data_IF_652729957439
#
_entry.id   IF_652729957439
#
_cell.length_a   1.000
_cell.length_b   1.000
_cell.length_c   1.000
_cell.angle_alpha   90.00
_cell.angle_beta   90.00
_cell.angle_gamma   90.00
#
_symmetry.space_group_name_H-M   'P 1'
#
loop_
_entity.id
_entity.type
_entity.pdbx_description
1 polymer ?
#
# COMPACT_ATOMS: atom_id res chain seq x y z
N UNK A 1 -7.49 -3.51 -26.33
CA UNK A 1 -7.95 -1.89 -26.58
C UNK A 1 -8.97 -1.79 -26.36
N UNK A 2 -10.39 -2.62 -26.57
CA UNK A 2 -11.57 -1.81 -26.30
C UNK A 2 -11.99 -2.00 -24.56
N UNK A 3 -11.36 -2.80 -23.72
CA UNK A 3 -11.43 -2.98 -22.31
C UNK A 3 -10.60 -1.63 -21.70
N UNK A 4 -9.95 -1.15 -22.17
CA UNK A 4 -9.15 0.08 -21.24
C UNK A 4 -10.19 1.29 -21.58
N UNK A 5 -10.38 1.31 -22.87
CA UNK A 5 -11.41 2.53 -23.12
C UNK A 5 -12.90 3.00 -22.13
N UNK A 6 -13.31 1.56 -22.21
CA UNK A 6 -14.33 1.23 -21.44
C UNK A 6 -14.02 1.45 -19.93
N UNK A 7 -13.07 1.06 -19.00
CA UNK A 7 -12.64 1.24 -18.14
C UNK A 7 -12.42 2.79 -17.76
N UNK A 8 -11.79 3.65 -18.65
CA UNK A 8 -11.09 4.98 -18.30
C UNK A 8 -13.18 6.05 -18.34
N UNK A 9 -13.66 5.34 -19.45
CA UNK A 9 -14.89 5.81 -19.81
C UNK A 9 -15.85 5.92 -18.66
N UNK A 10 -15.87 4.65 -18.38
CA UNK A 10 -16.85 4.28 -16.93
C UNK A 10 -16.49 4.80 -15.68
N UNK A 11 -14.57 5.15 -15.33
CA UNK A 11 -14.75 5.62 -14.19
C UNK A 11 -14.58 7.36 -14.71
N UNK A 12 -14.61 7.65 -15.69
CA UNK A 12 -15.07 8.96 -15.62
C UNK A 12 -16.32 9.65 -15.78
N UNK A 13 -17.00 8.70 -16.12
CA UNK A 13 -18.31 8.55 -16.23
C UNK A 13 -19.33 8.86 -14.82
N UNK A 14 -18.28 7.76 -13.48
CA UNK A 14 -18.59 7.83 -12.01
C UNK A 14 -18.21 9.02 -11.43
N UNK A 15 -16.84 9.60 -12.06
CA UNK A 15 -16.42 10.56 -11.54
C UNK A 15 -17.28 11.69 -11.65
N UNK A 16 -17.86 11.72 -13.04
CA UNK A 16 -18.45 13.22 -13.25
C UNK A 16 -20.46 13.24 -12.47
N UNK A 17 -20.75 12.08 -12.54
CA UNK A 17 -22.16 11.19 -11.86
C UNK A 17 -21.81 11.81 -10.68
N UNK A 18 -20.77 12.00 -9.22
CA UNK A 18 -20.58 11.77 -8.32
C UNK A 18 -20.45 13.52 -7.92
N UNK A 19 -20.01 14.20 -8.77
CA UNK A 19 -19.50 16.11 -8.87
C UNK A 19 -21.25 16.53 -9.54
N UNK A 20 -22.30 15.88 -9.51
CA UNK A 20 -23.38 17.18 -9.31
C UNK A 20 -23.42 17.94 -7.95
N UNK A 21 -22.96 19.32 -7.82
CA UNK A 21 -23.27 20.12 -6.68
C UNK A 21 -24.58 20.33 -7.18
N UNK A 22 -25.13 19.97 -5.15
CA UNK A 22 -26.34 20.77 -4.96
C UNK A 22 -26.53 22.29 -4.64
N UNK A 23 -27.38 22.61 -5.09
CA UNK A 23 -27.16 24.27 -5.83
C UNK A 23 -27.08 25.13 -4.50
N UNK A 24 -26.08 24.74 -3.09
CA UNK A 24 -25.60 25.50 -1.97
C UNK A 24 -24.19 25.12 -1.51
N UNK A 25 -23.86 25.12 -2.55
CA UNK A 25 -22.24 25.75 -2.81
C UNK A 25 -21.89 26.72 -1.80
N UNK A 26 -22.07 26.75 -0.62
CA UNK A 26 -21.10 27.84 -0.25
C UNK A 26 -20.11 28.55 -0.44
N UNK A 27 -19.11 28.94 -1.11
CA UNK A 27 -17.93 29.74 -1.58
C UNK A 27 -16.67 29.42 -0.98
N UNK A 28 -16.38 27.94 -1.28
CA UNK A 28 -14.75 27.70 -0.63
C UNK A 28 -14.02 28.12 -0.71
N UNK A 29 -13.07 28.32 0.13
CA UNK A 29 -11.67 28.82 0.14
C UNK A 29 -10.94 28.23 -0.12
N UNK A 30 -9.77 28.40 -0.94
CA UNK A 30 -8.71 28.14 -1.78
C UNK A 30 -7.34 28.16 -1.14
N UNK A 31 -6.36 27.30 -0.76
CA UNK A 31 -5.25 27.55 -0.18
C UNK A 31 -3.94 26.76 -1.21
N UNK A 32 -3.14 27.11 -1.24
CA UNK A 32 -2.31 26.67 -2.61
C UNK A 32 -1.05 26.05 -1.84
N UNK A 33 -0.46 24.84 -1.88
CA UNK A 33 1.02 24.12 -1.29
C UNK A 33 1.47 23.83 -2.69
N UNK A 34 2.50 24.48 -2.73
CA UNK A 34 3.68 23.97 -3.87
C UNK A 34 4.63 22.98 -3.12
N UNK A 35 4.72 21.50 -3.40
CA UNK A 35 5.67 20.69 -2.94
C UNK A 35 6.54 19.77 -4.23
N UNK A 36 7.63 20.22 -4.29
CA UNK A 36 8.91 19.48 -4.54
C UNK A 36 8.66 18.18 -4.31
N UNK A 37 8.75 16.87 -5.14
CA UNK A 37 9.33 15.75 -5.15
C UNK A 37 9.93 15.46 -5.53
N UNK A 38 10.97 14.65 -4.52
CA UNK A 38 12.14 13.77 -4.38
C UNK A 38 11.78 12.39 -3.59
N UNK A 39 11.41 11.34 -4.72
CA UNK A 39 11.01 9.79 -4.30
C UNK A 39 12.39 9.17 -4.76
N UNK A 40 12.48 8.04 -3.64
CA UNK A 40 13.53 7.01 -3.71
C UNK A 40 12.72 5.82 -3.93
N UNK A 41 13.20 4.63 -4.69
CA UNK A 41 12.53 3.58 -4.38
C UNK A 41 13.59 2.40 -4.65
N UNK A 42 14.18 1.35 -4.54
CA UNK A 42 15.19 0.48 -4.71
C UNK A 42 15.11 -0.41 -6.30
N UNK A 43 13.65 -0.57 -6.44
CA UNK A 43 13.04 -1.25 -7.77
C UNK A 43 13.21 -0.44 -8.76
N UNK A 44 12.86 1.33 -8.50
CA UNK A 44 12.36 1.88 -9.10
C UNK A 44 13.48 3.18 -9.41
N UNK A 45 14.23 3.53 -8.27
CA UNK A 45 15.61 4.01 -8.40
C UNK A 45 14.64 5.76 -8.12
N UNK A 46 15.54 6.85 -8.31
CA UNK A 46 15.52 8.07 -8.36
C UNK A 46 14.18 8.68 -8.97
N UNK A 47 12.99 9.45 -8.25
CA UNK A 47 12.38 10.32 -8.87
C UNK A 47 12.05 11.37 -8.42
N UNK A 48 12.26 12.58 -9.85
CA UNK A 48 12.06 14.19 -9.63
C UNK A 48 11.03 14.82 -9.72
N UNK A 49 10.31 15.57 -8.90
CA UNK A 49 9.40 15.78 -9.49
C UNK A 49 8.58 17.10 -8.77
N UNK A 50 7.43 17.55 -9.31
CA UNK A 50 6.54 19.15 -8.53
C UNK A 50 4.90 18.78 -8.50
N UNK A 51 4.56 18.61 -7.11
CA UNK A 51 3.23 18.74 -6.78
C UNK A 51 2.61 19.84 -6.21
N UNK A 52 1.75 20.20 -6.96
CA UNK A 52 1.20 21.54 -6.69
C UNK A 52 -0.10 20.83 -6.02
N UNK A 53 -0.20 21.14 -4.63
CA UNK A 53 -1.47 20.85 -4.13
C UNK A 53 -2.88 22.18 -4.21
N UNK A 54 -3.68 22.06 -4.50
CA UNK A 54 -5.09 22.90 -4.07
C UNK A 54 -5.80 22.39 -2.91
N UNK A 55 -5.87 22.96 -2.05
CA UNK A 55 -7.10 22.60 -0.62
C UNK A 55 -8.45 23.64 -1.30
N UNK A 56 -9.19 22.83 -1.05
CA UNK A 56 -10.77 23.61 -0.67
C UNK A 56 -11.08 23.34 0.62
N UNK A 57 -11.12 24.46 0.88
CA UNK A 57 -12.00 24.27 2.67
C UNK A 57 -13.02 24.66 2.96
N UNK A 58 -14.09 24.64 3.41
CA UNK A 58 -15.24 25.45 3.96
C UNK A 58 -15.40 26.68 4.95
N UNK A 59 -16.28 27.41 5.17
CA UNK A 59 -16.47 28.15 6.13
C UNK A 59 -15.82 28.10 7.67
N UNK A 60 -15.53 26.59 8.21
CA UNK A 60 -15.34 26.32 8.95
C UNK A 60 -13.60 26.05 9.04
N UNK A 61 -12.89 26.06 7.91
CA UNK A 61 -11.69 25.81 7.20
C UNK A 61 -11.45 24.11 7.41
N UNK A 62 -12.28 23.61 6.82
CA UNK A 62 -12.61 21.96 6.79
C UNK A 62 -12.39 21.63 5.25
N UNK A 63 -11.53 20.78 5.20
CA UNK A 63 -11.22 20.66 4.06
C UNK A 63 -12.37 19.88 3.70
N UNK A 64 -12.76 20.31 2.37
CA UNK A 64 -14.10 19.35 1.37
C UNK A 64 -13.60 18.63 0.17
N UNK A 65 -12.70 19.27 -0.24
CA UNK A 65 -11.44 18.72 -1.56
C UNK A 65 -10.17 18.79 -1.92
N UNK A 66 -9.33 17.85 -1.88
CA UNK A 66 -7.84 18.20 -2.51
C UNK A 66 -7.56 17.57 -3.73
N UNK A 67 -6.99 18.57 -4.80
CA UNK A 67 -6.66 18.28 -6.03
C UNK A 67 -5.37 18.94 -5.97
N UNK A 68 -4.41 17.22 -5.69
CA UNK A 68 -3.11 16.56 -6.09
C UNK A 68 -2.51 16.59 -7.44
N UNK A 69 -2.01 17.58 -8.62
CA UNK A 69 -1.39 16.73 -9.32
C UNK A 69 -0.29 16.91 -10.15
N UNK A 70 0.85 16.28 -10.32
CA UNK A 70 2.35 16.39 -10.55
C UNK A 70 2.45 15.82 -11.80
N UNK A 71 3.89 16.03 -12.04
CA UNK A 71 4.52 16.01 -13.46
C UNK A 71 5.90 15.60 -12.24
N UNK A 72 6.64 14.86 -12.92
CA UNK A 72 7.73 13.62 -12.79
C UNK A 72 8.57 13.12 -13.46
N UNK A 73 9.53 12.58 -13.12
CA UNK A 73 10.78 12.50 -13.89
C UNK A 73 11.64 11.64 -13.36
N UNK A 74 11.42 10.21 -14.50
CA UNK A 74 12.03 8.91 -13.24
C UNK A 74 13.10 8.39 -15.04
N UNK A 75 13.85 7.90 -14.67
CA UNK A 75 14.58 7.02 -15.35
C UNK A 75 14.43 5.81 -16.52
N UNK A 76 13.88 5.33 -15.95
CA UNK A 76 12.81 3.57 -16.29
C UNK A 76 11.45 4.03 -16.54
N UNK A 77 10.78 5.10 -16.08
CA UNK A 77 9.32 5.25 -16.56
C UNK A 77 9.18 6.44 -17.73
N UNK A 78 10.22 7.48 -17.65
CA UNK A 78 10.49 8.64 -18.15
C UNK A 78 9.28 9.45 -18.07
N UNK A 79 8.40 10.83 -18.72
CA UNK A 79 8.12 11.82 -17.89
C UNK A 79 6.56 10.88 -17.31
N UNK A 80 6.39 11.41 -16.20
CA UNK A 80 5.47 10.91 -15.48
C UNK A 80 4.12 11.72 -14.91
N UNK A 81 2.83 11.80 -15.13
CA UNK A 81 1.59 12.97 -14.78
C UNK A 81 0.83 12.29 -14.41
N UNK A 82 0.30 12.84 -13.32
CA UNK A 82 -1.05 12.46 -12.62
C UNK A 82 -1.97 13.21 -11.83
N UNK A 83 -3.04 12.88 -12.00
CA UNK A 83 -4.21 13.70 -11.52
C UNK A 83 -4.93 12.96 -10.29
N UNK A 84 -4.69 13.38 -9.19
CA UNK A 84 -5.41 13.11 -7.64
C UNK A 84 -6.37 14.00 -7.17
N UNK A 85 -7.60 13.28 -7.21
CA UNK A 85 -8.91 14.19 -6.75
C UNK A 85 -9.62 13.46 -5.47
N UNK A 86 -9.44 13.83 -4.10
CA UNK A 86 -9.68 13.38 -3.04
C UNK A 86 -11.17 13.92 -2.55
N UNK A 87 -12.38 13.96 -2.40
CA UNK A 87 -13.46 14.02 -1.82
C UNK A 87 -13.43 14.22 -0.45
N UNK A 88 -14.16 14.80 0.76
CA UNK A 88 -14.62 14.30 2.33
C UNK A 88 -15.69 15.29 2.44
N UNK A 89 -17.12 14.21 1.89
CA UNK A 89 -18.31 14.87 2.38
C UNK A 89 -18.43 15.12 3.52
N UNK A 90 -18.10 14.09 4.48
CA UNK A 90 -17.88 14.00 5.52
C UNK A 90 -16.68 13.68 6.55
N UNK A 91 -16.48 14.17 7.76
CA UNK A 91 -15.70 13.02 8.12
C UNK A 91 -15.27 11.88 8.28
N UNK A 92 -16.31 10.97 8.40
CA UNK A 92 -16.47 9.90 7.97
C UNK A 92 -16.43 9.05 6.63
N UNK A 93 -16.66 9.87 5.75
CA UNK A 93 -16.84 9.65 4.42
C UNK A 93 -15.57 9.88 3.77
N UNK A 94 -14.98 9.29 2.50
CA UNK A 94 -13.72 10.08 1.53
C UNK A 94 -14.26 9.30 0.43
N UNK A 95 -13.35 9.78 -0.57
CA UNK A 95 -13.52 9.15 -2.13
C UNK A 95 -12.85 9.65 -2.58
N UNK A 96 -11.63 9.13 -3.28
CA UNK A 96 -10.72 9.15 -4.27
C UNK A 96 -10.73 8.89 -5.55
N UNK A 97 -10.04 9.88 -6.44
CA UNK A 97 -10.09 9.16 -7.89
C UNK A 97 -7.98 9.81 -8.27
N UNK A 98 -7.45 8.96 -8.93
CA UNK A 98 -6.46 8.64 -9.14
C UNK A 98 -6.05 8.13 -10.74
N UNK A 99 -5.28 9.01 -11.52
CA UNK A 99 -4.98 8.61 -13.11
C UNK A 99 -3.91 9.38 -12.94
N UNK A 100 -2.63 8.31 -13.20
CA UNK A 100 -1.38 8.14 -13.32
C UNK A 100 -0.97 7.66 -14.57
N UNK A 101 -0.05 8.34 -15.67
CA UNK A 101 0.82 7.70 -16.72
C UNK A 101 2.06 8.37 -16.58
N UNK A 102 3.01 7.13 -17.36
CA UNK A 102 3.94 7.41 -17.67
C UNK A 102 4.10 7.51 -19.23
N UNK A 103 5.36 7.92 -20.19
CA UNK A 103 5.34 8.30 -21.06
C UNK A 103 5.79 7.14 -21.51
N UNK A 104 6.56 6.09 -21.03
CA UNK A 104 6.80 4.48 -21.42
C UNK A 104 5.66 3.72 -20.91
N UNK A 105 5.59 2.82 -19.66
CA UNK A 105 4.81 1.84 -19.41
C UNK A 105 3.69 1.68 -18.48
N UNK A 106 4.04 2.95 -17.73
CA UNK A 106 3.38 2.80 -16.56
C UNK A 106 2.00 3.49 -16.61
N UNK A 107 0.58 2.58 -16.34
CA UNK A 107 -0.38 3.18 -15.82
C UNK A 107 -0.67 2.87 -14.39
N UNK A 108 -1.74 3.81 -13.90
CA UNK A 108 -2.28 3.80 -12.87
C UNK A 108 -3.64 4.41 -12.87
N UNK A 109 -5.14 3.43 -12.60
CA UNK A 109 -6.49 4.05 -12.39
C UNK A 109 -6.89 3.46 -11.15
N UNK A 110 -7.20 4.35 -10.37
CA UNK A 110 -7.40 3.75 -8.54
C UNK A 110 -8.88 5.11 -8.59
N UNK A 111 -10.24 4.01 -8.23
CA UNK A 111 -11.30 4.19 -7.61
C UNK A 111 -11.54 4.08 -6.26
N UNK A 112 -11.24 4.99 -5.54
CA UNK A 112 -11.53 4.20 -3.75
C UNK A 112 -12.68 5.33 -3.10
N UNK A 113 -13.80 4.49 -2.54
CA UNK A 113 -14.78 5.03 -1.53
C UNK A 113 -14.31 4.19 -0.22
N UNK A 114 -14.72 5.01 0.80
CA UNK A 114 -15.06 4.96 2.07
C UNK A 114 -15.67 5.18 2.74
N UNK A 115 -16.42 4.72 3.94
CA UNK A 115 -17.63 5.31 4.74
C UNK A 115 -17.10 4.79 6.05
N UNK A 116 -16.86 5.10 6.92
CA UNK A 116 -16.80 4.77 8.58
C UNK A 116 -18.03 4.80 9.34
N UNK A 117 -19.37 5.39 9.05
CA UNK A 117 -20.01 5.70 9.83
C UNK A 117 -21.42 4.91 8.68
N UNK A 118 -21.35 3.95 7.88
CA UNK A 118 -22.37 3.50 7.42
C UNK A 118 -22.99 2.86 8.36
N UNK A 119 -24.36 2.72 8.12
CA UNK A 119 -25.78 2.07 8.97
C UNK A 119 -25.70 2.24 10.53
N UNK A 120 -25.86 3.55 10.95
CA UNK A 120 -25.30 3.78 12.25
C UNK A 120 -24.15 3.63 12.90
N UNK A 121 -23.21 3.98 12.33
CA UNK A 121 -21.80 3.82 12.30
C UNK A 121 -21.18 2.08 13.20
N UNK A 122 -22.96 1.09 12.66
CA UNK A 122 -22.47 0.20 13.01
C UNK A 122 -21.17 -0.54 11.29
N UNK A 123 -21.25 0.17 10.73
CA UNK A 123 -20.64 -0.72 9.35
C UNK A 123 -19.52 -0.08 8.77
N UNK A 124 -18.34 -0.37 8.84
CA UNK A 124 -17.39 0.29 7.76
C UNK A 124 -17.57 -0.34 6.41
N UNK A 125 -17.41 0.96 5.50
CA UNK A 125 -17.28 0.07 4.30
C UNK A 125 -15.87 0.63 3.34
N UNK A 126 -16.03 -0.34 2.72
CA UNK A 126 -14.34 0.30 1.79
C UNK A 126 -14.54 -0.36 0.45
N UNK A 127 -14.31 0.16 -0.79
CA UNK A 127 -14.53 -0.18 -2.29
C UNK A 127 -13.32 0.41 -3.15
N UNK A 128 -12.88 -0.38 -3.73
CA UNK A 128 -11.77 -0.20 -4.54
C UNK A 128 -11.56 -0.69 -5.80
N UNK A 129 -11.48 -0.04 -7.03
CA UNK A 129 -10.86 -0.18 -8.34
C UNK A 129 -9.90 0.05 -8.96
N UNK A 130 -8.85 -1.01 -9.26
CA UNK A 130 -7.39 -0.28 -9.50
C UNK A 130 -7.16 -1.00 -11.01
N UNK A 131 -6.90 -0.27 -12.14
CA UNK A 131 -5.93 -0.94 -12.90
C UNK A 131 -4.63 -0.63 -13.04
N UNK A 132 -3.86 -1.38 -12.45
CA UNK A 132 -2.20 -1.02 -12.73
C UNK A 132 -1.45 -1.87 -13.85
N UNK A 133 -0.17 -0.70 -14.20
CA UNK A 133 0.38 -1.58 -15.03
C UNK A 133 1.87 -0.72 -14.64
N UNK A 134 2.81 -1.80 -13.34
CA UNK A 134 3.92 -1.43 -13.58
C UNK A 134 4.85 -2.34 -14.13
N UNK A 135 5.77 -1.76 -14.65
CA UNK A 135 7.11 -1.93 -15.24
C UNK A 135 8.25 -2.32 -14.65
N UNK A 136 8.32 -1.71 -13.48
CA UNK A 136 9.69 -1.72 -12.85
C UNK A 136 9.98 -2.99 -11.13
N UNK A 137 8.70 -4.04 -11.88
CA UNK A 137 8.79 -5.12 -10.63
C UNK A 137 9.98 -6.31 -10.51
N UNK A 138 10.35 -6.93 -9.55
CA UNK A 138 11.33 -7.85 -9.50
C UNK A 138 11.16 -8.93 -9.20
N UNK A 139 11.74 -10.25 -9.50
CA UNK A 139 11.87 -11.21 -9.35
C UNK A 139 13.10 -12.01 -9.00
N UNK A 140 13.69 -12.62 -7.91
CA UNK A 140 15.00 -13.46 -8.08
C UNK A 140 14.63 -14.68 -7.76
N UNK A 141 13.45 -15.31 -8.22
CA UNK A 141 13.70 -16.89 -7.61
C UNK A 141 12.45 -17.08 -6.19
N UNK A 142 12.46 -18.05 -5.78
CA UNK A 142 11.94 -18.25 -4.49
C UNK A 142 12.75 -18.62 -3.43
N UNK A 143 12.32 -18.00 -1.98
CA UNK A 143 13.03 -18.75 -0.80
C UNK A 143 13.75 -17.65 -0.65
N UNK A 144 13.96 -17.83 0.60
CA UNK A 144 14.60 -17.12 1.98
C UNK A 144 15.72 -16.72 1.06
N UNK A 145 16.34 -18.11 0.62
CA UNK A 145 17.80 -17.95 0.29
C UNK A 145 17.95 -17.34 -1.55
N UNK A 146 16.93 -17.07 -2.18
CA UNK A 146 17.15 -16.68 -3.31
C UNK A 146 18.22 -15.56 -3.57
N UNK A 147 19.46 -15.87 -4.46
CA UNK A 147 20.45 -14.81 -4.74
C UNK A 147 19.81 -13.70 -5.25
N UNK A 148 20.63 -12.64 -5.33
CA UNK A 148 20.78 -10.92 -6.00
C UNK A 148 20.82 -11.12 -7.38
N UNK A 149 21.72 -12.19 -7.85
CA UNK A 149 22.12 -12.45 -8.67
C UNK A 149 21.60 -13.06 -10.20
N UNK A 150 20.26 -13.11 -8.96
CA UNK A 150 18.95 -14.36 -10.07
C UNK A 150 17.95 -13.34 -10.72
N UNK A 151 18.32 -12.19 -10.27
CA UNK A 151 17.68 -10.86 -10.56
C UNK A 151 16.72 -10.54 -11.98
N UNK A 152 15.36 -10.60 -12.00
CA UNK A 152 14.55 -10.39 -13.34
C UNK A 152 13.30 -9.85 -13.06
N UNK A 153 13.13 -8.73 -14.21
CA UNK A 153 12.08 -7.85 -13.83
C UNK A 153 10.90 -8.51 -15.11
N UNK A 154 9.88 -7.27 -14.55
CA UNK A 154 8.64 -7.60 -15.30
C UNK A 154 7.58 -7.01 -15.01
N UNK A 155 6.73 -6.36 -16.27
CA UNK A 155 5.44 -5.59 -15.82
C UNK A 155 4.53 -6.24 -15.42
N UNK A 156 4.25 -5.96 -13.97
CA UNK A 156 2.63 -6.47 -13.14
C UNK A 156 1.86 -5.63 -14.37
N UNK A 157 0.70 -6.36 -14.56
CA UNK A 157 -0.56 -5.56 -15.38
C UNK A 157 -1.34 -6.17 -14.61
N UNK A 158 -2.59 -5.69 -14.10
CA UNK A 158 -3.78 -6.16 -13.59
C UNK A 158 -4.74 -5.16 -13.32
N UNK A 159 -5.78 -5.91 -13.21
CA UNK A 159 -7.52 -5.07 -12.70
C UNK A 159 -8.22 -5.78 -11.90
N UNK A 160 -7.98 -4.86 -10.36
CA UNK A 160 -8.41 -5.49 -9.22
C UNK A 160 -9.39 -4.33 -8.84
N UNK A 161 -10.61 -5.17 -8.22
CA UNK A 161 -11.52 -5.01 -7.89
C UNK A 161 -11.99 -5.69 -6.70
N UNK A 162 -12.16 -4.40 -5.14
CA UNK A 162 -12.25 -5.04 -3.82
C UNK A 162 -13.40 -4.14 -2.69
N UNK A 163 -14.10 -5.16 -2.57
CA UNK A 163 -15.38 -4.28 -1.36
C UNK A 163 -15.21 -5.27 -0.36
N UNK A 164 -14.76 -4.19 0.79
CA UNK A 164 -14.49 -4.80 2.58
C UNK A 164 -15.82 -4.51 2.81
N UNK A 165 -15.69 -4.84 4.19
CA UNK A 165 -17.10 -4.58 5.32
C UNK A 165 -16.29 -4.30 6.48
N UNK A 166 -16.25 -3.84 7.58
CA UNK A 166 -16.15 -4.35 8.89
C UNK A 166 -17.64 -3.79 9.96
N UNK A 167 -18.38 -4.92 9.90
CA UNK A 167 -19.53 -4.83 11.28
C UNK A 167 -18.72 -5.09 13.00
N UNK A 168 -19.22 -4.07 13.30
CA UNK A 168 -18.71 -3.62 14.98
C UNK A 168 -19.58 -4.41 15.32
N UNK A 169 -19.06 -5.75 16.32
CA UNK A 169 -19.60 -5.94 17.25
C UNK A 169 -19.85 -5.24 18.89
N UNK A 170 -18.59 -4.48 19.11
CA UNK A 170 -18.26 -4.22 20.16
C UNK A 170 -17.43 -2.76 19.62
N UNK A 171 -17.32 -1.97 20.61
CA UNK A 171 -16.33 -0.82 20.15
C UNK A 171 -14.94 -0.85 19.60
N UNK A 172 -14.66 -2.01 19.91
CA UNK A 172 -13.07 -2.08 19.88
C UNK A 172 -13.33 -3.82 19.21
N UNK A 173 -13.96 -4.19 19.00
CA UNK A 173 -14.41 -5.65 17.50
C UNK A 173 -15.44 -5.63 16.67
N UNK A 174 -14.38 -6.04 16.01
CA UNK A 174 -15.69 -5.61 14.43
C UNK A 174 -15.43 -7.31 13.81
N UNK A 175 -16.12 -8.32 12.98
CA UNK A 175 -15.87 -8.90 11.68
C UNK A 175 -16.07 -8.08 10.86
N UNK A 176 -14.80 -8.88 10.22
CA UNK A 176 -14.78 -8.27 8.84
C UNK A 176 -14.56 -8.80 7.46
N UNK A 177 -15.64 -9.12 6.20
CA UNK A 177 -15.65 -9.51 5.27
C UNK A 177 -14.96 -8.56 4.43
N UNK A 178 -14.50 -9.08 3.02
CA UNK A 178 -13.59 -8.87 1.72
C UNK A 178 -13.90 -9.68 1.00
N UNK A 179 -14.05 -8.97 -0.47
CA UNK A 179 -14.12 -9.57 -1.68
C UNK A 179 -13.30 -9.30 -2.22
N UNK A 180 -12.82 -9.89 -3.06
CA UNK A 180 -11.88 -9.41 -4.20
C UNK A 180 -11.72 -10.31 -5.24
N UNK A 181 -12.06 -9.47 -6.95
CA UNK A 181 -11.42 -10.06 -7.66
C UNK A 181 -10.59 -8.94 -8.68
N UNK A 182 -9.46 -10.34 -9.06
CA UNK A 182 -7.92 -9.67 -9.79
C UNK A 182 -8.01 -10.78 -11.43
N UNK A 183 -7.76 -9.69 -11.86
CA UNK A 183 -6.89 -10.16 -13.38
C UNK A 183 -5.62 -10.12 -13.63
N UNK A 184 -4.66 -11.24 -13.14
CA UNK A 184 -3.42 -10.05 -13.46
C UNK A 184 -2.39 -10.72 -14.82
N UNK A 185 -1.63 -10.57 -15.47
CA UNK A 185 -1.06 -10.59 -16.25
C UNK A 185 0.53 -10.45 -15.97
N UNK A 186 1.27 -10.98 -16.70
CA UNK A 186 3.06 -10.78 -16.65
C UNK A 186 3.43 -10.25 -17.96
N UNK A 187 3.89 -9.33 -18.51
CA UNK A 187 4.45 -8.93 -19.35
C UNK A 187 6.08 -8.48 -19.20
N UNK A 188 6.57 -7.90 -20.56
CA UNK A 188 7.93 -7.71 -20.32
C UNK A 188 8.15 -6.74 -19.39
N UNK A 189 9.27 -6.48 -18.80
CA UNK A 189 9.66 -5.43 -18.11
C UNK A 189 10.48 -4.19 -18.64
N UNK A 190 9.96 -3.20 -17.81
CA UNK A 190 10.66 -1.95 -18.49
C UNK A 190 12.00 -1.28 -17.96
N UNK A 191 12.67 -2.86 -17.67
CA UNK A 191 14.24 -2.21 -16.69
C UNK A 191 14.96 -2.94 -18.08
N UNK A 192 15.40 -2.27 -19.12
CA UNK A 192 16.23 -2.59 -20.09
C UNK A 192 17.73 -3.68 -19.57
N UNK A 193 17.96 -2.85 -18.72
CA UNK A 193 19.42 -3.70 -18.03
C UNK A 193 19.51 -5.66 -17.30
N UNK A 194 18.09 -5.55 -16.92
CA UNK A 194 17.67 -7.21 -16.31
C UNK A 194 17.33 -8.20 -17.57
N UNK A 195 17.00 -9.16 -17.07
CA UNK A 195 16.45 -10.18 -18.18
C UNK A 195 14.84 -10.10 -17.51
N UNK A 196 14.37 -10.85 -18.88
CA UNK A 196 12.58 -11.00 -18.46
C UNK A 196 12.76 -12.06 -17.43
N UNK A 197 11.90 -11.88 -16.45
CA UNK A 197 11.20 -13.18 -15.76
C UNK A 197 10.90 -13.98 -15.95
N UNK A 198 10.27 -14.45 -17.26
CA UNK A 198 9.83 -15.59 -18.01
C UNK A 198 11.27 -15.92 -19.10
N UNK A 199 12.16 -15.48 -18.88
CA UNK A 199 13.79 -15.99 -19.34
C UNK A 199 14.68 -16.49 -18.39
N UNK A 200 14.40 -15.49 -17.15
CA UNK A 200 15.59 -15.96 -15.99
C UNK A 200 14.89 -17.16 -15.43
N UNK A 201 13.61 -16.92 -15.22
CA UNK A 201 12.86 -18.21 -14.25
C UNK A 201 11.84 -18.77 -14.85
N UNK A 202 11.91 -19.72 -16.28
CA UNK A 202 10.97 -20.07 -17.49
C UNK A 202 9.62 -20.83 -16.27
N UNK A 203 10.10 -21.63 -15.58
CA UNK A 203 8.98 -22.30 -14.52
C UNK A 203 8.41 -21.78 -13.33
N UNK A 204 8.31 -20.95 -13.37
CA UNK A 204 7.79 -19.60 -12.52
C UNK A 204 6.24 -19.71 -12.57
N UNK A 205 5.55 -20.73 -11.49
CA UNK A 205 3.94 -19.89 -11.75
C UNK A 205 3.56 -19.04 -11.74
N UNK A 206 2.57 -18.75 -12.48
CA UNK A 206 1.68 -17.90 -12.85
C UNK A 206 2.48 -16.71 -14.37
N UNK A 207 3.22 -17.24 -14.77
CA UNK A 207 4.34 -16.34 -16.11
C UNK A 207 2.76 -15.99 -16.89
N UNK A 208 1.65 -17.25 -17.55
CA UNK A 208 0.92 -16.87 -18.12
C UNK A 208 -0.05 -16.16 -17.48
N UNK A 209 -0.16 -15.33 -16.22
CA UNK A 209 -1.36 -14.52 -15.74
C UNK A 209 -2.32 -15.19 -14.85
N UNK A 210 -3.07 -15.06 -14.30
CA UNK A 210 -4.36 -15.74 -13.44
C UNK A 210 -5.67 -14.63 -13.55
N UNK A 211 -6.76 -15.31 -12.88
CA UNK A 211 -7.49 -14.89 -12.18
C UNK A 211 -8.06 -14.91 -11.33
N UNK A 212 -8.10 -14.43 -9.97
CA UNK A 212 -8.20 -14.30 -8.69
C UNK A 212 -9.25 -14.27 -8.03
N UNK A 213 -10.22 -15.36 -7.74
CA UNK A 213 -11.52 -14.33 -7.12
C UNK A 213 -11.65 -14.81 -5.30
N UNK A 214 -11.46 -14.05 -4.12
CA UNK A 214 -11.21 -14.25 -3.31
C UNK A 214 -12.24 -13.81 -2.29
N UNK A 215 -12.66 -14.39 -0.98
CA UNK A 215 -13.80 -14.00 -0.48
C UNK A 215 -12.52 -14.44 1.14
N UNK A 216 -12.68 -13.29 1.60
CA UNK A 216 -12.39 -13.02 2.79
C UNK A 216 -12.96 -13.09 4.40
N UNK A 217 -12.77 -13.81 5.44
CA UNK A 217 -13.41 -13.14 6.46
C UNK A 217 -12.52 -13.52 7.29
N UNK A 218 -12.68 -12.09 8.68
CA UNK A 218 -11.87 -11.83 10.15
C UNK A 218 -11.84 -11.13 10.75
N UNK A 219 -11.32 -10.84 11.71
CA UNK A 219 -11.74 -10.42 13.00
C UNK A 219 -10.73 -9.51 13.14
N UNK A 220 -11.23 -7.96 13.56
CA UNK A 220 -10.58 -7.03 13.81
C UNK A 220 -10.67 -6.41 15.45
N UNK A 221 -9.76 -6.02 16.14
CA UNK A 221 -9.46 -5.69 17.21
C UNK A 221 -8.96 -4.61 17.25
N UNK A 222 -9.22 -3.35 17.60
CA UNK A 222 -8.96 -1.74 16.80
C UNK A 222 -8.97 -1.12 18.62
N UNK A 223 -7.93 -0.74 19.41
CA UNK A 223 -8.28 0.01 20.48
C UNK A 223 -7.03 1.24 20.17
N UNK A 224 -6.85 1.40 19.13
CA UNK A 224 -5.54 2.95 18.69
C UNK A 224 -6.41 3.66 19.44
N UNK A 225 -6.20 4.95 19.34
CA UNK A 225 -6.41 6.27 19.73
C UNK A 225 -6.57 7.30 18.08
N UNK A 226 -5.79 6.77 17.13
CA UNK A 226 -6.06 7.17 15.89
C UNK A 226 -5.58 6.38 14.75
N UNK A 227 -6.32 6.05 13.53
CA UNK A 227 -5.91 5.14 12.88
C UNK A 227 -4.92 5.53 11.74
N UNK A 228 -4.72 6.77 11.81
CA UNK A 228 -3.61 7.08 10.74
C UNK A 228 -2.05 7.48 11.40
N UNK A 229 -2.51 8.25 12.65
CA UNK A 229 -1.42 8.32 13.62
C UNK A 229 -1.64 7.90 14.79
N UNK A 230 -1.48 6.79 14.75
CA UNK A 230 -1.67 6.06 16.52
C UNK A 230 -0.67 6.61 17.34
N UNK A 231 -0.73 6.51 18.75
CA UNK A 231 -0.13 7.05 19.53
C UNK A 231 0.20 5.96 20.69
N UNK A 232 -1.04 5.45 20.93
CA UNK A 232 -1.61 4.37 21.89
C UNK A 232 -2.64 3.64 21.50
N UNK A 233 -2.36 2.21 21.93
CA UNK A 233 -3.44 1.20 21.87
C UNK A 233 -2.97 0.17 21.26
N UNK A 234 -4.06 -0.98 20.97
CA UNK A 234 -3.65 -1.78 19.60
C UNK A 234 -4.34 -2.44 18.74
N UNK A 235 -4.18 -2.75 17.37
CA UNK A 235 -4.94 -3.60 16.32
C UNK A 235 -4.41 -5.16 16.02
N UNK A 236 -5.29 -5.74 16.34
CA UNK A 236 -4.99 -7.52 16.19
C UNK A 236 -5.92 -7.43 15.14
N UNK A 237 -5.28 -8.41 13.54
CA UNK A 237 -6.47 -8.62 12.57
C UNK A 237 -5.76 -10.36 12.39
N UNK A 238 -6.79 -11.15 12.37
CA UNK A 238 -7.00 -12.50 11.80
C UNK A 238 -7.72 -12.45 10.48
N UNK A 239 -7.52 -13.15 9.77
CA UNK A 239 -7.99 -13.32 8.82
C UNK A 239 -8.04 -14.92 7.80
N UNK A 240 -8.95 -15.53 7.09
CA UNK A 240 -8.69 -16.29 6.13
C UNK A 240 -9.62 -16.08 4.79
N UNK A 241 -8.57 -16.52 3.84
CA UNK A 241 -9.28 -16.04 2.41
C UNK A 241 -9.08 -17.57 1.78
N UNK A 242 -10.43 -17.85 1.19
CA UNK A 242 -11.00 -19.11 0.50
C UNK A 242 -10.93 -18.11 -1.15
N UNK A 243 -10.18 -18.76 -1.67
CA UNK A 243 -9.90 -18.83 -3.29
C UNK A 243 -10.22 -19.85 -3.85
N UNK A 244 -11.67 -20.28 -4.13
CA UNK A 244 -12.05 -21.29 -5.34
C UNK A 244 -12.20 -21.26 -6.73
N UNK A 245 -11.70 -22.14 -7.19
CA UNK A 245 -12.32 -22.31 -8.45
C UNK A 245 -13.74 -22.22 -8.95
N UNK A 246 -14.62 -22.26 -8.43
CA UNK A 246 -16.32 -22.34 -8.74
C UNK A 246 -16.48 -20.89 -8.47
N UNK A 247 -15.48 -19.94 -7.94
CA UNK A 247 -16.10 -18.68 -8.08
C UNK A 247 -15.32 -18.09 -9.95
N UNK A 248 -14.93 -18.79 -10.44
CA UNK A 248 -13.69 -18.65 -11.75
C UNK A 248 -12.46 -18.25 -11.40
N UNK A 249 -12.15 -18.27 -10.41
CA UNK A 249 -10.63 -18.62 -10.26
C UNK A 249 -9.70 -19.04 -10.76
N UNK A 250 -8.72 -19.12 -11.03
CA UNK A 250 -7.45 -20.49 -12.15
C UNK A 250 -7.39 -21.23 -11.22
N UNK A 251 -6.99 -21.29 -10.03
CA UNK A 251 -7.04 -22.58 -8.97
C UNK A 251 -7.52 -21.81 -7.75
N UNK A 252 -7.32 -23.20 -6.79
CA UNK A 252 -8.20 -22.53 -5.56
C UNK A 252 -6.47 -23.01 -4.34
N UNK A 253 -6.95 -22.07 -3.18
CA UNK A 253 -6.30 -22.00 -2.38
C UNK A 253 -6.46 -21.45 -1.25
N UNK A 254 -6.39 -21.87 0.01
CA UNK A 254 -6.86 -20.63 1.15
C UNK A 254 -5.39 -19.76 1.75
N UNK A 255 -5.65 -18.91 2.04
CA UNK A 255 -4.49 -17.66 2.73
C UNK A 255 -5.09 -17.39 4.02
N UNK A 256 -4.39 -17.68 4.98
CA UNK A 256 -4.61 -17.34 6.34
C UNK A 256 -3.51 -16.29 6.85
N UNK A 257 -3.97 -15.33 7.49
CA UNK A 257 -3.09 -14.01 8.19
C UNK A 257 -3.22 -13.51 9.69
N UNK A 258 -2.10 -13.25 10.18
CA UNK A 258 -2.40 -12.98 11.82
C UNK A 258 -1.50 -12.21 11.58
N UNK A 259 -1.88 -10.26 12.06
CA UNK A 259 -1.35 -9.34 12.51
C UNK A 259 -1.58 -8.99 13.77
N UNK A 260 -0.48 -8.07 14.23
CA UNK A 260 -0.92 -7.98 15.52
C UNK A 260 0.39 -6.49 15.69
N UNK A 261 -0.47 -5.27 16.05
CA UNK A 261 0.25 -3.83 16.77
C UNK A 261 0.37 -3.42 17.61
N UNK A 262 1.20 -2.87 17.99
CA UNK A 262 1.31 -2.37 19.62
C UNK A 262 1.40 -0.54 19.72
N UNK A 263 1.03 0.32 19.88
CA UNK A 263 1.38 1.36 20.39
C UNK A 263 1.78 1.77 21.73
N UNK A 264 2.87 2.28 22.23
CA UNK A 264 3.40 2.51 24.00
C UNK A 264 3.71 3.85 24.08
N UNK A 265 3.03 5.30 24.37
CA UNK A 265 3.25 6.16 24.63
C UNK A 265 4.26 6.12 25.83
N UNK A 266 5.08 7.00 25.69
CA UNK A 266 6.38 6.97 26.71
C UNK A 266 6.95 8.59 26.85
N UNK A 267 6.52 9.54 27.99
CA UNK A 267 6.47 10.69 28.49
C UNK A 267 5.70 11.28 26.95
N UNK A 268 5.61 12.57 26.78
CA UNK A 268 4.75 13.68 25.29
C UNK A 268 5.30 13.03 24.23
N UNK A 269 6.49 12.70 23.86
CA UNK A 269 7.30 13.35 22.68
C UNK A 269 7.37 11.56 22.47
N UNK A 270 7.45 10.36 22.80
CA UNK A 270 8.02 9.01 22.30
C UNK A 270 7.10 8.49 22.04
N UNK A 271 6.67 7.44 21.00
CA UNK A 271 5.86 6.84 20.66
C UNK A 271 7.05 5.27 20.39
N UNK A 272 6.67 4.06 21.38
CA UNK A 272 7.11 2.64 20.23
C UNK A 272 6.11 2.21 19.94
N UNK A 273 6.52 1.81 18.44
CA UNK A 273 5.46 1.00 17.78
C UNK A 273 6.15 0.24 17.12
N UNK A 274 5.39 -1.19 17.71
CA UNK A 274 5.71 -2.12 16.89
C UNK A 274 4.71 -3.19 16.27
N UNK A 275 5.15 -3.90 15.15
CA UNK A 275 4.30 -4.96 14.42
C UNK A 275 4.72 -6.13 14.21
N UNK A 276 3.80 -7.56 14.64
CA UNK A 276 3.97 -8.50 14.09
C UNK A 276 3.49 -9.09 12.91
N UNK A 277 3.65 -9.95 12.05
CA UNK A 277 2.47 -10.28 10.50
C UNK A 277 3.31 -11.94 10.60
N UNK A 278 2.15 -12.69 10.60
CA UNK A 278 2.40 -13.97 9.76
C UNK A 278 1.49 -14.52 9.03
N UNK A 279 1.54 -14.59 7.71
CA UNK A 279 1.23 -15.59 6.99
C UNK A 279 1.14 -16.61 6.19
N UNK A 280 -0.30 -17.53 6.14
CA UNK A 280 0.14 -18.94 5.65
C UNK A 280 -0.96 -19.09 4.55
N UNK A 281 -0.42 -20.00 3.42
CA UNK A 281 -1.23 -20.55 2.21
C UNK A 281 -1.10 -21.98 2.21
N UNK A 282 -2.26 -22.43 2.09
CA UNK A 282 -2.97 -23.64 1.78
C UNK A 282 -3.52 -24.11 0.58
N UNK A 283 -2.47 -24.69 0.02
CA UNK A 283 -2.31 -24.61 -1.52
C UNK A 283 -1.56 -25.55 -2.64
N UNK A 284 -1.84 -25.96 -3.77
CA UNK A 284 -0.89 -26.19 -4.55
C UNK A 284 0.59 -25.86 -4.69
N UNK A 285 1.54 -26.21 -4.79
CA UNK A 285 2.61 -25.60 -5.16
C UNK A 285 2.92 -24.81 -6.36
N UNK A 286 2.03 -24.85 -7.54
CA UNK A 286 2.06 -24.24 -8.88
C UNK A 286 0.91 -22.67 -8.41
N UNK A 287 0.59 -22.38 -7.05
CA UNK A 287 0.10 -21.16 -6.79
C UNK A 287 0.87 -20.09 -7.20
N UNK A 288 -0.07 -19.07 -8.20
CA UNK A 288 1.15 -17.63 -9.27
C UNK A 288 1.77 -17.11 -7.95
N UNK A 289 3.10 -16.78 -8.34
CA UNK A 289 4.48 -16.27 -7.31
C UNK A 289 3.71 -14.78 -7.44
N UNK A 290 2.64 -14.46 -8.02
CA UNK A 290 2.35 -12.66 -7.53
C UNK A 290 0.95 -12.77 -6.58
N UNK A 291 0.68 -14.24 -6.25
CA UNK A 291 -0.58 -14.68 -4.76
C UNK A 291 0.46 -15.18 -4.16
N UNK A 292 2.24 -15.00 -3.59
CA UNK A 292 2.43 -16.12 -3.01
C UNK A 292 3.47 -14.67 -1.70
N UNK A 293 3.49 -15.12 -0.88
CA UNK A 293 4.04 -13.85 0.47
C UNK A 293 5.21 -13.49 -0.51
N UNK A 294 5.63 -12.35 0.25
CA UNK A 294 7.04 -11.40 0.22
C UNK A 294 6.98 -10.67 0.88
N UNK A 295 8.62 -10.48 0.84
CA UNK A 295 9.17 -9.56 2.22
C UNK A 295 10.19 -8.89 1.18
N UNK A 296 10.95 -7.71 2.19
CA UNK A 296 11.49 -6.53 1.18
C UNK A 296 10.85 -5.51 1.05
N UNK A 297 10.80 -4.25 0.80
CA UNK A 297 9.97 -2.92 0.51
C UNK A 297 9.96 -2.25 2.24
N UNK A 298 9.42 -0.76 1.93
CA UNK A 298 8.99 -0.38 3.28
C UNK A 298 7.80 -0.27 3.99
N UNK A 299 7.24 -1.44 3.66
CA UNK A 299 6.05 -2.13 4.79
C UNK A 299 6.93 -3.22 5.32
N UNK A 300 7.72 -4.12 5.25
CA UNK A 300 8.44 -5.39 5.70
C UNK A 300 10.03 -5.34 6.27
N UNK A 301 10.81 -5.18 5.38
CA UNK A 301 12.27 -5.12 5.35
C UNK A 301 12.59 -3.95 4.44
N UNK A 302 13.15 -2.82 5.42
CA UNK A 302 13.48 -1.64 4.62
C UNK A 302 14.81 -1.58 4.36
N UNK A 303 15.65 -2.63 4.55
CA UNK A 303 16.85 -2.94 3.94
C UNK A 303 16.82 -3.24 2.40
N UNK A 304 15.94 -3.70 2.27
CA UNK A 304 15.47 -3.98 0.83
C UNK A 304 14.57 -3.90 -0.56
N UNK A 305 14.78 -4.07 -2.01
CA UNK A 305 13.59 -3.73 -2.70
C UNK A 305 12.16 -4.21 -2.65
N UNK A 306 11.33 -3.81 -2.83
CA UNK A 306 10.20 -4.61 -3.05
C UNK A 306 9.49 -5.76 -3.21
N UNK A 307 9.38 -6.95 -3.12
CA UNK A 307 9.10 -8.24 -3.39
C UNK A 307 11.03 -9.09 -3.01
N UNK A 308 11.96 -8.92 -2.50
CA UNK A 308 13.14 -8.95 -3.06
C UNK A 308 12.96 -10.77 -2.37
N UNK A 309 12.07 -11.28 -1.58
CA UNK A 309 12.16 -12.59 -1.03
C UNK A 309 10.52 -13.19 -1.30
N UNK A 310 10.05 -13.77 -2.12
CA UNK A 310 8.78 -14.23 -2.15
C UNK A 310 8.71 -16.07 -2.22
N UNK A 311 8.21 -16.79 -0.91
CA UNK A 311 7.50 -18.01 -0.99
C UNK A 311 5.76 -17.90 -0.68
N UNK A 312 5.51 -19.21 -0.38
CA UNK A 312 4.52 -18.90 0.23
C UNK A 312 4.04 -18.36 1.49
N UNK A 313 4.79 -18.74 2.41
CA UNK A 313 4.50 -18.63 3.67
C UNK A 313 5.31 -16.77 4.17
N UNK A 314 5.43 -16.31 5.23
CA UNK A 314 6.04 -15.27 5.66
C UNK A 314 5.77 -15.06 7.49
N UNK A 315 6.69 -14.76 7.69
CA UNK A 315 7.17 -13.88 9.12
C UNK A 315 7.92 -12.49 8.96
N UNK A 316 7.07 -11.55 9.82
CA UNK A 316 7.50 -10.71 9.75
C UNK A 316 7.53 -9.74 11.05
N UNK A 317 8.42 -8.85 11.52
CA UNK A 317 8.70 -8.28 13.25
C UNK A 317 8.88 -6.91 12.45
N UNK A 318 8.88 -5.86 13.00
CA UNK A 318 9.26 -4.49 13.17
C UNK A 318 8.95 -4.03 14.19
N UNK A 319 10.07 -2.85 15.02
CA UNK A 319 10.10 -2.12 16.03
C UNK A 319 10.39 -0.88 15.36
N UNK A 320 9.82 0.56 16.05
CA UNK A 320 10.19 1.90 15.86
C UNK A 320 9.99 2.59 16.61
N UNK A 321 11.07 3.24 17.05
CA UNK A 321 11.02 4.35 17.86
C UNK A 321 10.71 5.66 17.91
N UNK A 322 9.11 6.21 17.22
CA UNK A 322 8.87 7.48 16.61
C UNK A 322 9.18 8.42 17.90
N UNK A 323 9.91 9.54 17.50
CA UNK A 323 10.48 10.54 18.36
C UNK A 323 10.05 11.90 17.83
N UNK A 324 9.58 12.68 18.52
CA UNK A 324 8.80 14.09 17.92
C UNK A 324 9.56 15.29 18.14
N UNK A 325 10.86 15.18 17.28
CA UNK A 325 12.06 16.54 17.65
C UNK A 325 11.75 17.44 17.38
N UNK A 326 10.32 17.79 16.61
CA UNK A 326 10.19 19.69 16.25
C UNK A 326 8.78 19.59 15.86
N UNK A 327 8.15 21.03 16.61
CA UNK A 327 6.09 21.10 15.75
C UNK A 327 6.36 22.69 15.87
N UNK A 328 5.78 22.96 14.60
CA UNK A 328 5.70 24.13 14.86
C UNK A 328 4.64 24.41 13.73
N UNK A 329 3.53 25.41 13.76
CA UNK A 329 2.48 26.36 12.77
C UNK A 329 3.49 26.44 11.59
N UNK A 330 2.91 25.79 10.56
CA UNK A 330 3.73 26.31 8.97
C UNK A 330 2.20 26.32 8.20
N UNK A 331 2.24 27.61 7.59
CA UNK A 331 1.16 27.69 6.61
C UNK A 331 -0.25 27.30 6.94
N UNK A 332 -0.25 27.32 8.35
CA UNK A 332 -1.51 27.22 9.01
C UNK A 332 -1.86 26.23 9.22
N UNK A 333 -0.74 25.22 9.53
CA UNK A 333 -1.32 24.07 9.92
C UNK A 333 -0.25 23.34 10.92
N UNK A 334 -0.45 22.74 11.93
CA UNK A 334 0.68 22.02 13.13
C UNK A 334 1.74 21.29 12.71
N UNK A 335 2.34 21.57 11.81
CA UNK A 335 3.50 20.66 11.22
C UNK A 335 4.73 19.61 12.62
N UNK A 336 4.79 18.86 12.35
CA UNK A 336 5.34 18.49 13.05
C UNK A 336 6.64 17.07 12.56
N UNK A 337 7.76 17.55 12.57
CA UNK A 337 8.83 16.48 12.48
C UNK A 337 9.39 15.27 13.71
N UNK A 338 9.33 14.15 13.06
CA UNK A 338 9.51 13.03 13.90
C UNK A 338 10.95 12.08 13.22
N UNK A 339 11.50 11.54 14.66
CA UNK A 339 12.60 10.85 13.98
C UNK A 339 12.49 9.41 14.42
N UNK A 340 12.80 8.65 14.04
CA UNK A 340 12.08 7.18 14.06
C UNK A 340 13.12 6.26 13.50
N UNK A 341 13.81 5.77 14.57
CA UNK A 341 15.10 4.60 14.50
C UNK A 341 13.88 3.15 14.19
N UNK A 342 14.12 1.94 13.54
CA UNK A 342 13.88 1.49 13.29
C UNK A 342 14.45 -0.41 13.05
N UNK A 343 14.21 -1.40 13.32
CA UNK A 343 14.57 -2.33 13.70
C UNK A 343 13.39 -3.12 13.02
N UNK A 344 13.76 -4.02 11.81
CA UNK A 344 12.81 -4.60 11.11
C UNK A 344 13.52 -6.57 11.29
N UNK A 345 12.42 -7.35 10.84
CA UNK A 345 13.20 -8.86 10.87
C UNK A 345 12.19 -9.89 10.19
N UNK A 346 12.59 -10.33 9.34
CA UNK A 346 11.46 -11.08 8.55
C UNK A 346 11.97 -11.90 7.84
N UNK A 347 11.36 -12.90 7.31
CA UNK A 347 11.57 -14.64 6.56
C UNK A 347 10.51 -14.88 5.53
N UNK A 348 10.50 -15.91 4.49
CA UNK A 348 9.69 -16.23 3.63
C UNK A 348 10.26 -17.81 3.65
N UNK A 349 9.27 -18.65 3.71
CA UNK A 349 9.75 -19.88 3.80
C UNK A 349 8.25 -21.02 3.01
N UNK A 350 8.72 -21.67 2.10
CA UNK A 350 7.45 -22.71 2.03
C UNK A 350 6.88 -23.42 2.49
N UNK A 351 6.92 -23.72 4.00
CA UNK A 351 6.29 -24.50 4.84
C UNK A 351 7.08 -24.09 6.40
N UNK A 352 5.49 -23.78 7.21
CA UNK A 352 5.75 -23.71 8.44
C UNK A 352 6.58 -24.99 9.27
N UNK A 353 6.51 -26.22 8.82
CA UNK A 353 6.80 -27.15 9.06
C UNK A 353 8.18 -27.39 8.95
N UNK A 354 8.97 -26.13 7.90
CA UNK A 354 10.59 -26.76 7.38
C UNK A 354 11.39 -25.17 8.14
N UNK A 355 11.29 -25.45 9.47
CA UNK A 355 11.88 -24.48 9.99
C UNK A 355 11.87 -23.50 9.74
N UNK A 356 10.48 -22.45 10.53
CA UNK A 356 10.45 -20.89 10.73
C UNK A 356 11.43 -20.33 11.94
N UNK A 357 11.75 -19.09 11.44
CA UNK A 357 13.27 -18.79 12.33
C UNK A 357 14.92 -19.18 12.20
N UNK A 358 15.20 -19.88 11.55
CA UNK A 358 16.53 -19.99 10.76
C UNK A 358 17.44 -19.51 10.28
N UNK A 359 16.71 -18.50 9.31
CA UNK A 359 17.27 -17.78 8.61
C UNK A 359 16.71 -16.39 8.49
N UNK A 360 16.43 -15.58 9.53
CA UNK A 360 15.81 -14.13 9.24
C UNK A 360 17.18 -13.55 9.06
N UNK A 361 16.14 -12.19 7.58
CA UNK A 361 16.74 -11.46 7.51
C UNK A 361 16.30 -10.46 8.27
N UNK A 362 17.43 -9.30 9.10
CA UNK A 362 17.47 -8.27 9.58
C UNK A 362 17.95 -6.43 9.25
N UNK A 363 17.38 -5.60 9.10
CA UNK A 363 17.36 -4.73 8.68
C UNK A 363 17.30 -3.51 10.59
N UNK A 364 18.67 -2.96 10.61
CA UNK A 364 18.56 -1.88 11.46
C UNK A 364 18.51 -0.17 10.30
N UNK A 365 17.68 0.93 10.85
CA UNK A 365 17.51 1.99 10.08
C UNK A 365 16.68 3.20 11.13
N UNK A 366 16.88 4.62 10.20
CA UNK A 366 16.24 5.47 10.18
C UNK A 366 15.01 6.36 9.82
N UNK A 367 14.35 6.37 10.40
CA UNK A 367 13.45 7.51 9.36
C UNK A 367 13.28 8.35 10.11
N UNK A 368 12.59 9.51 9.15
CA UNK A 368 12.06 10.66 8.74
C UNK A 368 10.41 10.92 8.95
N UNK A 369 10.07 11.27 9.52
CA UNK A 369 8.44 11.90 9.53
C UNK A 369 7.83 13.39 9.49
N UNK A 370 7.35 14.03 7.97
CA UNK A 370 7.21 15.10 8.54
C UNK A 370 5.33 14.53 8.50
N UNK A 371 4.93 15.61 9.82
CA UNK A 371 3.61 14.77 10.34
C UNK A 371 2.95 15.70 10.33
N UNK A 372 1.48 15.98 9.72
CA UNK A 372 0.47 17.10 9.50
C UNK A 372 -0.69 16.51 10.46
N UNK A 373 -0.97 16.52 11.62
CA UNK A 373 -2.31 15.70 12.13
C UNK A 373 -3.59 16.74 11.09
N UNK A 374 -4.69 15.72 10.90
CA UNK A 374 -4.73 14.26 11.52
C UNK A 374 -4.44 13.29 10.54
N UNK A 375 -3.76 13.67 9.30
CA UNK A 375 -4.39 12.95 7.94
C UNK A 375 -2.71 12.80 7.33
N UNK A 376 -1.97 13.30 7.41
CA UNK A 376 -0.68 13.52 6.50
C UNK A 376 0.75 13.43 7.40
N UNK A 377 1.26 12.06 6.74
CA UNK A 377 2.74 11.83 7.39
C UNK A 377 3.51 11.73 6.24
N UNK A 378 3.93 12.29 5.65
CA UNK A 378 5.76 11.87 4.91
C UNK A 378 6.68 11.69 5.65
N UNK A 379 6.97 10.42 4.68
CA UNK A 379 8.21 9.62 5.54
C UNK A 379 9.68 9.52 4.46
N UNK A 380 10.41 9.60 5.23
CA UNK A 380 12.18 8.93 4.26
C UNK A 380 12.37 7.88 5.34
N UNK A 381 12.66 7.11 4.75
CA UNK A 381 13.59 5.75 5.46
C UNK A 381 14.67 5.28 4.46
N UNK A 382 15.95 4.86 5.69
CA UNK A 382 17.21 4.41 5.38
C UNK A 382 17.19 3.51 6.09
N UNK A 383 17.69 2.38 5.66
CA UNK A 383 17.41 0.90 5.95
C UNK A 383 19.19 0.42 5.34
N UNK A 384 19.50 -0.14 6.26
CA UNK A 384 20.58 -1.38 6.00
C UNK A 384 20.84 -2.98 6.48
N UNK A 385 20.81 -3.43 5.71
CA UNK A 385 20.38 -4.83 5.59
C UNK A 385 21.16 -5.68 4.72
N UNK A 386 21.78 -6.84 4.79
CA UNK A 386 22.21 -7.52 4.37
C UNK A 386 22.96 -7.40 3.16
N UNK A 387 22.42 -6.85 2.11
CA UNK A 387 22.62 -6.36 0.81
C UNK A 387 22.89 -4.77 0.60
N UNK A 388 22.88 -3.77 1.59
CA UNK A 388 23.41 -2.55 1.29
C UNK A 388 22.48 -1.95 2.03
N UNK A 389 22.50 -0.65 1.71
CA UNK A 389 21.96 0.46 1.94
C UNK A 389 20.71 0.85 1.07
N UNK A 390 19.08 0.83 1.51
CA UNK A 390 17.75 1.35 0.75
C UNK A 390 17.47 2.07 1.32
N UNK A 391 16.51 2.97 0.49
CA UNK A 391 16.02 4.18 0.96
C UNK A 391 14.73 4.05 0.43
N UNK A 392 13.52 4.64 1.14
CA UNK A 392 11.90 5.04 0.68
C UNK A 392 11.91 5.81 1.14
N UNK A 393 11.10 6.64 0.42
CA UNK A 393 10.15 8.00 0.63
C UNK A 393 8.68 7.44 0.38
N UNK A 394 7.68 8.03 0.88
CA UNK A 394 6.22 8.18 0.62
C UNK A 394 5.45 8.90 1.78
N UNK A 395 4.01 8.55 1.86
CA UNK A 395 3.01 8.99 2.21
C UNK A 395 2.60 7.84 3.23
N UNK A 396 2.09 7.86 4.43
CA UNK A 396 1.71 7.03 5.53
C UNK A 396 3.13 6.42 6.35
N UNK A 397 2.54 5.65 7.58
CA UNK A 397 3.48 5.22 8.23
C UNK A 397 3.68 3.60 8.01
N UNK A 398 4.47 3.36 7.64
CA UNK A 398 5.22 1.67 7.64
C UNK A 398 4.12 0.85 8.51
N UNK A 399 3.55 1.20 9.51
CA UNK A 399 2.57 0.10 9.80
C UNK A 399 1.48 1.17 11.02
#
# INVERSE_FOLDING_TARGET
MPLRLAIVRALVAIAVLGTIPSPAAAALQRSYIPLPEVLTDPNEGNTYGFLPVVLFLDQQKIIKYILASDVRYNHITGVYTSFRLFGYPSIARKWSVVLRKSQNIDEDYELRYEDNAFWQDRVRVFGDLEYEKDSSERFFGFGNGSSEHDESNYTANHLEAVVWLAYRLQPTFSLTYRSRARVFRVDKGGVDTLPFIGTEHPGTPGLGGATIIGQEFGFLYDTRDDTNIPRQGALGVLTAEIVPRAFGSSLTFTKYGAEARKFIPFRERFVLAMRARADYIDGPDDIPFFEQNSIGGHESLRGFGSGRFVDKDRFVASAELRTRVYQREIFGVDAQLELAPFFDFGQVFHSWRSSPFNDLHAVGGLGFRGVVPPQVVGFVDIGLGAQGVAAFTGLEYPF
#
